data_IF_602325931301
#
_entry.id   IF_602325931301
#
_cell.length_a   1.000
_cell.length_b   1.000
_cell.length_c   1.000
_cell.angle_alpha   90.00
_cell.angle_beta   90.00
_cell.angle_gamma   90.00
#
_symmetry.space_group_name_H-M   'P 1'
#
loop_
_entity.id
_entity.type
_entity.pdbx_description
1 polymer ?
#
# COMPACT_ATOMS: atom_id res chain seq x y z
N UNK A 1 19.44 3.67 20.31
CA UNK A 1 18.20 3.30 19.65
C UNK A 1 17.76 2.39 19.93
N UNK A 2 16.44 1.78 19.90
CA UNK A 2 15.56 0.62 19.87
C UNK A 2 15.70 -0.42 18.57
N UNK A 3 15.74 -0.86 18.83
CA UNK A 3 15.61 -2.19 17.74
C UNK A 3 14.00 -2.33 16.95
N UNK A 4 13.81 -2.03 15.84
CA UNK A 4 12.86 -2.23 15.10
C UNK A 4 12.59 -3.52 14.75
N UNK A 5 11.69 -4.22 15.08
CA UNK A 5 11.34 -6.04 15.12
C UNK A 5 10.25 -5.65 13.71
N UNK A 6 9.48 -5.16 13.12
CA UNK A 6 8.38 -5.50 12.26
C UNK A 6 7.94 -3.99 12.00
N UNK A 7 7.90 -3.18 10.84
CA UNK A 7 7.10 -2.09 10.27
C UNK A 7 6.60 -2.10 8.61
N UNK A 8 5.55 -1.61 8.68
CA UNK A 8 5.41 -1.17 7.61
C UNK A 8 4.79 0.22 7.40
N UNK A 9 4.69 0.90 6.44
CA UNK A 9 4.07 1.90 5.73
C UNK A 9 2.61 2.02 5.84
N UNK A 10 1.81 2.28 5.91
CA UNK A 10 0.30 2.27 5.81
C UNK A 10 -0.16 3.12 5.06
N UNK A 11 -0.83 3.31 3.78
CA UNK A 11 -1.31 4.51 2.89
C UNK A 11 -3.01 3.84 2.80
N UNK A 12 -3.62 5.27 2.41
CA UNK A 12 -4.95 5.10 2.25
C UNK A 12 -5.02 6.08 1.26
N UNK A 13 -5.34 5.62 -0.08
CA UNK A 13 -5.03 6.43 -1.27
C UNK A 13 -6.59 6.56 -1.95
N UNK A 14 -7.10 7.40 -2.47
CA UNK A 14 -8.03 8.20 -3.43
C UNK A 14 -7.97 8.31 -4.73
N UNK A 15 -8.61 7.76 -5.62
CA UNK A 15 -8.83 7.72 -6.72
C UNK A 15 -9.85 8.29 -7.57
N UNK A 16 -9.66 9.34 -8.80
CA UNK A 16 -10.91 9.36 -9.43
C UNK A 16 -11.60 8.19 -10.04
N UNK A 17 -10.30 7.51 -10.29
CA UNK A 17 -11.17 5.82 -11.50
C UNK A 17 -10.49 5.29 -11.11
N UNK A 18 -11.10 4.11 -11.57
CA UNK A 18 -10.15 2.11 -10.90
C UNK A 18 -9.01 2.23 -11.81
N UNK A 19 -8.94 2.54 -12.80
CA UNK A 19 -7.89 2.66 -13.83
C UNK A 19 -6.59 3.38 -13.33
N UNK A 20 -6.73 4.46 -12.48
CA UNK A 20 -5.75 5.36 -11.61
C UNK A 20 -5.22 4.66 -10.69
N UNK A 21 -6.25 3.66 -10.14
CA UNK A 21 -5.98 3.09 -8.54
C UNK A 21 -4.83 1.59 -9.49
N UNK A 22 -5.33 0.98 -10.84
CA UNK A 22 -4.61 0.23 -11.03
C UNK A 22 -2.94 0.81 -11.97
N UNK A 23 -3.22 1.52 -12.52
CA UNK A 23 -1.65 2.25 -12.44
C UNK A 23 -0.98 2.01 -11.52
N UNK A 24 -1.39 3.08 -10.53
CA UNK A 24 -0.10 3.28 -9.32
C UNK A 24 0.09 1.94 -8.67
N UNK A 25 -0.83 0.63 -8.97
CA UNK A 25 -0.68 -0.97 -8.23
C UNK A 25 0.36 -1.42 -8.96
N UNK A 26 0.21 -1.21 -9.99
CA UNK A 26 1.54 -2.00 -11.07
C UNK A 26 2.60 -0.83 -11.23
N UNK A 27 2.96 0.30 -10.88
CA UNK A 27 3.91 1.02 -10.30
C UNK A 27 4.53 0.46 -9.42
N UNK A 28 3.59 0.42 -7.81
CA UNK A 28 4.43 -0.17 -6.82
C UNK A 28 4.87 -1.62 -7.03
N UNK A 29 4.42 -2.66 -8.14
CA UNK A 29 4.89 -3.99 -7.96
C UNK A 29 6.42 -4.17 -9.11
N UNK A 30 6.20 -2.40 -9.99
CA UNK A 30 7.68 -2.14 -10.25
C UNK A 30 8.88 -2.13 -9.48
N UNK A 31 8.19 -1.88 -8.24
CA UNK A 31 8.89 -1.11 -7.35
C UNK A 31 9.80 -2.76 -6.35
N UNK A 32 10.96 -2.37 -6.33
CA UNK A 32 11.85 -3.80 -5.55
C UNK A 32 11.30 -3.91 -4.04
N UNK A 33 10.46 -2.91 -3.52
CA UNK A 33 10.10 -3.24 -1.66
C UNK A 33 8.57 -4.02 -2.22
N UNK A 34 9.06 -4.70 -1.10
CA UNK A 34 7.71 -5.45 -0.52
C UNK A 34 6.23 -4.61 -0.13
N UNK A 35 5.31 -4.94 -0.69
CA UNK A 35 3.90 -4.16 -0.13
C UNK A 35 2.84 -5.22 -0.17
N UNK A 36 1.70 -5.02 0.41
CA UNK A 36 0.20 -5.83 0.39
C UNK A 36 -1.05 -5.05 0.43
N UNK A 37 -1.67 -5.69 -0.66
CA UNK A 37 -2.88 -4.72 -0.34
C UNK A 37 -3.65 -5.28 0.44
N UNK A 38 -4.28 -3.82 0.88
CA UNK A 38 -5.24 -4.58 2.21
C UNK A 38 -6.73 -4.24 2.25
N UNK A 39 -7.53 -3.25 1.17
CA UNK A 39 -8.57 -3.01 0.48
C UNK A 39 -8.93 -2.45 -0.59
N UNK A 40 -9.17 -2.59 -1.46
CA UNK A 40 -10.02 -1.25 -2.10
C UNK A 40 -11.63 -1.60 -1.98
N UNK A 41 -11.82 -0.37 -2.27
CA UNK A 41 -13.47 0.03 -2.69
C UNK A 41 -14.01 1.34 -2.93
N UNK A 42 -14.86 1.47 -3.88
CA UNK A 42 -15.76 2.10 -4.25
C UNK A 42 -16.95 3.24 -3.18
N UNK A 43 -15.76 4.24 -3.17
CA UNK A 43 -16.62 5.45 -2.20
C UNK A 43 -16.99 6.72 -2.82
N UNK A 44 -18.26 6.75 -2.98
CA UNK A 44 -18.46 8.48 -3.58
C UNK A 44 -18.43 8.51 -5.49
N UNK A 45 -18.03 7.72 -5.92
CA UNK A 45 -17.86 7.85 -7.38
C UNK A 45 -16.52 7.89 -7.08
N UNK A 46 -15.63 7.46 -6.20
CA UNK A 46 -14.10 7.78 -6.28
C UNK A 46 -13.89 6.21 -5.83
N UNK A 47 -12.64 5.88 -6.02
CA UNK A 47 -11.82 4.36 -5.96
C UNK A 47 -11.06 4.42 -4.89
N UNK A 48 -10.83 3.78 -3.95
CA UNK A 48 -9.81 4.06 -2.92
C UNK A 48 -9.16 2.79 -2.17
N UNK A 49 -7.94 2.90 -2.06
CA UNK A 49 -7.23 1.59 -1.91
C UNK A 49 -6.38 2.03 -0.71
N UNK A 50 -6.62 0.78 0.23
CA UNK A 50 -5.20 0.73 1.41
C UNK A 50 -4.15 -0.16 0.78
N UNK A 51 -3.05 0.33 1.39
CA UNK A 51 -2.04 -0.58 0.88
C UNK A 51 -0.71 -0.45 1.92
N UNK A 52 -0.43 -1.82 2.20
CA UNK A 52 0.99 -1.73 3.25
C UNK A 52 1.92 -1.61 2.61
N UNK A 53 2.87 -0.60 2.72
CA UNK A 53 4.41 -1.19 2.33
C UNK A 53 5.65 -1.40 2.98
N UNK A 54 6.72 -1.86 3.10
CA UNK A 54 7.73 -2.00 3.95
C UNK A 54 9.02 -1.02 4.26
N UNK A 55 8.83 -1.00 5.32
CA UNK A 55 9.69 0.08 6.00
C UNK A 55 10.55 0.13 5.88
N UNK A 56 12.14 0.69 5.45
CA UNK A 56 13.49 0.41 5.63
C UNK A 56 14.13 -1.25 5.61
N UNK A 57 13.31 -1.81 4.71
CA UNK A 57 13.46 -3.48 4.36
C UNK A 57 13.21 -4.39 5.79
N UNK A 58 12.71 -3.49 6.94
CA UNK A 58 12.21 -3.95 8.22
C UNK A 58 11.05 -5.37 7.43
N UNK A 59 11.03 -6.44 8.49
CA UNK A 59 10.00 -7.41 7.98
C UNK A 59 8.71 -6.91 8.30
N UNK A 60 7.65 -7.21 7.29
CA UNK A 60 6.52 -6.37 7.22
C UNK A 60 5.91 -7.07 8.52
N UNK A 61 4.53 -6.07 9.35
CA UNK A 61 3.82 -6.48 10.48
C UNK A 61 2.92 -7.58 9.46
N UNK A 62 3.44 -9.15 10.53
CA UNK A 62 1.97 -9.85 10.23
C UNK A 62 0.95 -10.11 11.11
N UNK A 63 -0.12 -8.71 11.20
CA UNK A 63 -1.15 -8.78 11.84
C UNK A 63 -2.11 -9.77 11.10
#
# INVERSE_FOLDING_TARGET
MKKIIEACIDRILEFDTQEEAAEYLEALRNKKTAFRIVNREAVNGKYRIRVQEQYNKSPMISG
#
